data_IF_954219760188
#
_entry.id   IF_954219760188
#
_cell.length_a   1.000
_cell.length_b   1.000
_cell.length_c   1.000
_cell.angle_alpha   90.00
_cell.angle_beta   90.00
_cell.angle_gamma   90.00
#
_symmetry.space_group_name_H-M   'P 1'
#
loop_
_entity.id
_entity.type
_entity.pdbx_description
1 polymer ?
#
# COMPACT_ATOMS: atom_id res chain seq x y z
N UNK A 1 -0.39 -5.80 3.46
CA UNK A 1 0.01 -5.46 1.72
C UNK A 1 -1.48 -4.51 1.14
N UNK A 2 -2.66 -5.21 1.01
CA UNK A 2 -3.63 -5.18 0.05
C UNK A 2 -4.46 -3.62 0.63
N UNK A 3 -3.54 -2.60 1.28
CA UNK A 3 -4.61 -1.66 2.34
C UNK A 3 -4.65 -0.15 1.61
N UNK A 4 -3.21 -0.19 0.61
CA UNK A 4 -3.39 1.36 0.44
C UNK A 4 -4.38 1.82 -0.66
N UNK A 5 -5.18 1.03 -1.47
CA UNK A 5 -6.99 1.36 -1.88
C UNK A 5 -7.50 1.73 -1.39
N UNK A 6 -7.95 1.73 -0.05
CA UNK A 6 -8.86 2.69 0.88
C UNK A 6 -8.32 3.41 1.05
N UNK A 7 -6.88 4.01 1.11
CA UNK A 7 -6.14 5.33 1.54
C UNK A 7 -7.05 6.18 0.20
N UNK A 8 -6.80 5.51 -0.99
CA UNK A 8 -6.88 6.28 -2.34
C UNK A 8 -8.25 6.59 -2.34
N UNK A 9 -9.43 5.74 -1.46
CA UNK A 9 -11.02 5.91 -1.92
C UNK A 9 -11.02 6.94 -1.41
N UNK A 10 -10.27 7.09 0.18
CA UNK A 10 -10.70 8.00 1.30
C UNK A 10 -9.21 9.01 1.28
N UNK A 11 -9.33 9.59 0.05
CA UNK A 11 -8.29 10.70 0.29
C UNK A 11 -8.96 11.46 1.49
N UNK A 12 -8.03 12.29 2.17
CA UNK A 12 -8.21 13.51 3.23
C UNK A 12 -9.06 12.81 4.11
N UNK A 13 -9.26 12.05 4.37
CA UNK A 13 -10.23 11.44 5.43
C UNK A 13 -9.46 9.46 6.16
N UNK A 14 -8.40 9.92 6.54
CA UNK A 14 -7.47 8.74 7.49
C UNK A 14 -8.97 8.05 8.10
N UNK A 15 -9.14 8.59 8.95
CA UNK A 15 -10.28 7.73 9.84
C UNK A 15 -11.05 6.51 8.99
N UNK A 16 -11.16 7.28 7.88
CA UNK A 16 -12.30 6.13 7.15
C UNK A 16 -12.03 5.42 6.30
N UNK A 17 -10.51 5.90 6.38
CA UNK A 17 -9.72 4.78 5.42
C UNK A 17 -8.99 3.29 6.49
N UNK A 18 -9.43 4.00 7.67
CA UNK A 18 -8.43 2.83 8.94
C UNK A 18 -9.99 1.85 9.25
N UNK A 19 -11.21 2.95 8.88
CA UNK A 19 -12.66 2.02 9.17
C UNK A 19 -12.79 1.09 7.79
N UNK A 20 -12.63 1.75 6.46
CA UNK A 20 -13.05 0.52 5.68
C UNK A 20 -11.38 -0.71 5.86
N UNK A 21 -10.53 -0.57 5.64
CA UNK A 21 -9.59 -1.55 6.39
C UNK A 21 -9.65 -2.21 7.11
N UNK A 22 -10.41 -2.20 8.37
CA UNK A 22 -10.69 -2.59 9.52
C UNK A 22 -12.25 -3.58 9.16
N UNK A 23 -12.70 -3.47 8.04
CA UNK A 23 -13.79 -4.20 7.77
C UNK A 23 -13.74 -5.05 6.65
N UNK A 24 -12.20 -4.40 5.90
CA UNK A 24 -11.81 -5.87 4.77
C UNK A 24 -11.11 -6.93 5.77
N UNK A 25 -10.27 -6.43 6.81
CA UNK A 25 -9.26 -7.47 7.25
C UNK A 25 -9.69 -8.42 8.27
N UNK A 26 -10.93 -8.43 8.82
CA UNK A 26 -11.53 -9.05 9.56
C UNK A 26 -11.86 -10.20 9.16
N UNK A 27 -11.79 -10.41 7.70
CA UNK A 27 -12.39 -11.52 7.15
C UNK A 27 -11.13 -12.75 6.98
N UNK A 28 -9.75 -12.00 7.30
CA UNK A 28 -8.56 -12.81 6.97
C UNK A 28 -7.57 -12.38 8.26
N UNK A 29 -7.87 -11.76 9.13
CA UNK A 29 -7.04 -10.83 9.74
C UNK A 29 -7.21 -10.49 11.38
N UNK A 30 -6.34 -10.55 12.38
CA UNK A 30 -6.81 -10.24 13.65
C UNK A 30 -6.04 -9.29 14.33
N UNK A 31 -6.15 -8.22 15.32
CA UNK A 31 -5.38 -7.61 15.59
C UNK A 31 -4.12 -6.90 15.10
N UNK A 32 -2.96 -7.10 15.15
CA UNK A 32 -2.11 -6.42 14.74
C UNK A 32 -1.86 -6.55 13.22
N UNK A 33 -2.30 -7.46 12.48
CA UNK A 33 -2.47 -7.43 10.99
C UNK A 33 -3.89 -6.09 10.34
N UNK A 34 -4.78 -5.93 11.42
CA UNK A 34 -5.75 -5.14 10.82
C UNK A 34 -5.15 -3.52 11.20
N UNK A 35 -4.36 -3.69 12.33
CA UNK A 35 -3.50 -2.46 12.91
C UNK A 35 -2.73 -1.79 11.90
N UNK A 36 -1.88 -2.96 11.45
CA UNK A 36 -0.53 -2.47 10.69
C UNK A 36 -1.43 -2.10 9.10
N UNK A 37 -2.89 -2.68 8.36
CA UNK A 37 -3.26 -2.36 7.73
C UNK A 37 -4.36 -1.28 7.69
N UNK A 38 -4.66 -0.59 9.02
CA UNK A 38 -4.76 1.00 8.83
C UNK A 38 -4.16 1.72 9.24
N UNK A 39 -3.15 1.55 9.52
CA UNK A 39 -1.76 2.89 9.55
C UNK A 39 -1.32 2.82 8.05
N UNK A 40 -0.93 1.99 6.91
CA UNK A 40 -1.17 2.20 5.79
C UNK A 40 -2.32 3.27 5.08
N UNK A 41 -2.85 2.95 4.86
CA UNK A 41 -4.05 3.24 4.49
C UNK A 41 -4.34 4.37 5.03
N UNK A 42 -4.18 4.94 5.97
CA UNK A 42 -4.42 6.41 6.99
C UNK A 42 -3.28 7.49 6.19
N UNK A 43 -2.32 6.72 6.29
CA UNK A 43 -0.91 7.19 5.92
C UNK A 43 -1.11 7.66 4.58
N UNK A 44 -1.92 6.83 3.07
CA UNK A 44 -1.70 7.16 1.88
C UNK A 44 -2.88 7.72 2.23
N UNK A 45 -3.95 7.69 2.70
CA UNK A 45 -5.28 9.08 2.55
C UNK A 45 -5.21 10.49 2.50
N UNK A 46 -3.84 10.81 3.93
CA UNK A 46 -3.20 11.64 4.17
C UNK A 46 -2.36 12.24 3.07
N UNK A 47 -1.57 10.97 2.26
CA UNK A 47 -0.38 11.63 1.29
C UNK A 47 -0.80 11.74 0.17
N UNK A 48 -2.25 11.65 0.01
CA UNK A 48 -3.16 12.24 -1.36
C UNK A 48 -3.66 13.39 -1.62
N UNK A 49 -3.69 13.93 -0.18
CA UNK A 49 -3.71 15.75 -0.52
C UNK A 49 -3.06 16.45 0.00
N UNK A 50 -1.47 16.11 -0.62
CA UNK A 50 -0.45 16.84 -0.29
C UNK A 50 0.06 16.95 0.76
N UNK A 51 0.07 15.87 2.09
CA UNK A 51 0.63 16.05 2.90
C UNK A 51 1.92 15.71 3.32
N UNK A 52 2.63 16.91 4.15
CA UNK A 52 3.92 16.76 4.57
C UNK A 52 4.39 15.33 5.01
N UNK A 53 5.82 14.55 5.10
CA UNK A 53 6.07 13.38 5.75
C UNK A 53 5.83 13.48 7.19
N UNK A 54 5.85 14.05 8.02
CA UNK A 54 5.43 14.16 9.15
C UNK A 54 3.62 13.88 9.69
N UNK A 55 2.81 14.30 9.15
CA UNK A 55 1.43 14.37 8.57
C UNK A 55 1.18 13.25 8.28
N UNK A 56 1.82 12.67 6.95
CA UNK A 56 1.53 11.08 6.68
C UNK A 56 2.09 10.07 7.83
N UNK A 57 2.86 10.41 8.53
CA UNK A 57 3.17 9.24 9.64
C UNK A 57 2.25 9.76 11.29
N UNK A 58 2.00 10.67 11.08
CA UNK A 58 0.92 11.04 12.81
C UNK A 58 -0.44 9.98 11.88
N UNK A 59 -0.62 10.87 10.62
CA UNK A 59 -1.92 10.19 10.32
C UNK A 59 -2.44 8.78 10.49
N UNK A 60 -1.14 7.77 9.97
CA UNK A 60 -0.48 6.28 10.25
C UNK A 60 -1.36 5.92 11.68
N UNK A 61 -0.32 6.84 12.52
CA UNK A 61 -0.14 6.48 14.51
C UNK A 61 -1.70 6.79 14.64
N UNK A 62 -2.66 8.08 14.18
CA UNK A 62 -3.53 8.20 14.72
C UNK A 62 -4.53 7.06 14.58
N UNK A 63 -4.92 6.30 14.05
CA UNK A 63 -5.91 5.38 13.75
C UNK A 63 -5.17 4.21 14.79
N UNK A 64 -4.65 3.63 15.45
CA UNK A 64 -3.84 2.68 15.40
C UNK A 64 -3.86 2.75 17.27
N UNK A 65 -4.25 1.78 18.01
CA UNK A 65 -4.24 1.85 19.46
C UNK A 65 -2.43 1.96 19.95
N UNK A 66 -1.92 2.86 21.12
CA UNK A 66 -0.56 3.90 21.08
C UNK A 66 -0.06 2.49 21.85
N UNK A 67 -0.59 1.80 22.19
CA UNK A 67 -0.08 0.78 23.06
C UNK A 67 0.05 -0.86 22.05
N UNK A 68 0.08 -0.77 21.11
CA UNK A 68 0.02 -1.60 19.92
C UNK A 68 1.66 -2.27 19.39
N UNK A 69 1.59 -3.36 18.79
CA UNK A 69 3.00 -3.30 18.75
C UNK A 69 3.36 -2.75 17.27
N UNK A 70 2.41 -2.44 16.52
CA UNK A 70 2.47 -1.74 15.12
C UNK A 70 2.95 -0.32 15.74
N UNK A 71 1.99 0.71 16.82
CA UNK A 71 2.54 1.34 16.89
C UNK A 71 3.97 1.94 17.52
N UNK A 72 4.44 0.61 17.88
CA UNK A 72 5.78 0.73 18.57
C UNK A 72 6.58 0.23 17.59
N UNK A 73 6.22 -0.37 16.74
CA UNK A 73 7.02 -0.76 15.50
C UNK A 73 7.40 0.88 14.66
N UNK A 74 6.00 1.79 14.18
CA UNK A 74 6.01 2.06 13.45
C UNK A 74 7.05 3.17 14.18
N UNK A 75 6.94 3.79 15.37
CA UNK A 75 7.74 4.64 16.42
C UNK A 75 9.36 4.77 15.99
N UNK A 76 9.14 2.97 16.38
CA UNK A 76 11.47 2.77 16.55
C UNK A 76 11.41 2.72 15.11
N UNK A 77 11.08 2.65 13.81
CA UNK A 77 11.33 2.68 12.77
C UNK A 77 11.79 4.23 12.16
N UNK A 78 10.82 4.80 12.55
CA UNK A 78 10.83 5.89 11.97
C UNK A 78 11.65 6.68 12.67
N UNK A 79 11.85 6.51 14.05
CA UNK A 79 13.01 7.73 14.43
C UNK A 79 14.31 6.93 14.31
N UNK A 80 14.39 5.45 13.79
CA UNK A 80 15.56 5.14 13.50
C UNK A 80 15.98 5.75 12.08
N UNK A 81 14.95 5.80 11.45
CA UNK A 81 15.40 5.76 10.00
C UNK A 81 15.60 8.09 10.21
N UNK A 82 15.30 8.48 11.04
CA UNK A 82 15.72 10.50 11.30
C UNK A 82 17.62 10.63 11.79
N UNK A 83 18.32 9.61 12.34
CA UNK A 83 18.98 9.65 12.92
C UNK A 83 20.06 10.10 11.61
N UNK A 84 21.42 10.59 11.78
CA UNK A 84 22.59 10.40 11.43
C UNK A 84 23.16 9.29 10.88
N UNK A 85 23.60 9.31 9.73
CA UNK A 85 24.32 7.94 9.34
C UNK A 85 25.06 7.90 8.80
N UNK A 86 26.54 7.34 8.39
CA UNK A 86 27.49 7.39 7.50
C UNK A 86 27.61 7.10 6.13
N UNK A 87 26.65 6.09 6.16
CA UNK A 87 26.19 5.76 5.02
C UNK A 87 24.62 4.94 4.78
N UNK A 88 24.10 4.65 3.93
CA UNK A 88 22.71 3.61 3.34
C UNK A 88 22.85 2.82 4.49
N UNK A 89 23.93 1.94 4.21
CA UNK A 89 24.20 0.59 4.94
C UNK A 89 23.52 0.52 6.26
N UNK A 90 24.28 1.58 6.61
CA UNK A 90 24.39 1.65 8.09
C UNK A 90 23.02 1.79 8.80
N UNK A 91 22.29 2.90 7.68
CA UNK A 91 20.91 3.41 8.15
C UNK A 91 19.97 2.19 8.15
N UNK A 92 20.23 1.40 6.87
CA UNK A 92 19.41 0.27 6.46
C UNK A 92 19.45 -1.07 7.63
N UNK A 93 20.52 -1.12 8.25
CA UNK A 93 20.78 -2.17 9.20
C UNK A 93 20.55 -1.70 10.24
N UNK A 94 20.23 0.01 10.77
CA UNK A 94 19.73 0.60 12.13
C UNK A 94 18.10 0.45 12.40
N UNK A 95 16.98 0.72 11.00
CA UNK A 95 16.46 1.00 11.12
C UNK A 95 15.70 -0.75 11.05
N UNK A 96 16.06 -1.67 10.26
CA UNK A 96 16.31 -3.23 10.15
C UNK A 96 16.29 -3.44 11.92
N UNK A 97 17.35 -3.21 12.75
CA UNK A 97 17.35 -3.82 13.93
C UNK A 97 16.38 -3.12 14.79
N UNK A 98 15.66 -1.70 15.14
CA UNK A 98 14.91 -1.28 15.67
C UNK A 98 13.29 -2.23 15.70
N UNK A 99 13.18 -3.16 14.82
CA UNK A 99 11.85 -3.66 14.41
C UNK A 99 12.00 -4.96 14.35
N UNK A 100 13.22 -5.84 13.84
CA UNK A 100 12.75 -7.19 13.04
C UNK A 100 13.39 -7.80 14.75
N UNK A 101 12.90 -8.98 15.16
CA UNK A 101 12.85 -9.97 15.94
C UNK A 101 13.58 -10.95 15.07
N UNK A 102 14.83 -10.84 15.51
CA UNK A 102 16.50 -11.74 15.07
C UNK A 102 15.56 -13.24 15.66
N UNK A 103 14.75 -13.77 16.90
CA UNK A 103 14.46 -14.80 17.15
C UNK A 103 13.35 -15.52 16.41
N UNK A 104 12.98 -15.14 15.16
CA UNK A 104 11.45 -14.95 14.67
C UNK A 104 11.92 -15.46 13.31
N UNK A 105 11.42 -16.83 12.82
CA UNK A 105 11.59 -17.56 11.50
C UNK A 105 10.96 -16.46 10.63
N UNK A 106 9.62 -16.28 11.10
CA UNK A 106 8.64 -15.69 10.00
C UNK A 106 9.12 -14.26 9.73
N UNK A 107 8.93 -13.70 8.85
CA UNK A 107 9.08 -12.17 7.97
C UNK A 107 7.51 -11.57 7.86
N UNK A 108 6.35 -12.17 8.02
CA UNK A 108 5.73 -12.06 7.86
C UNK A 108 4.98 -10.57 8.87
N UNK A 109 5.51 -10.70 9.78
CA UNK A 109 4.98 -10.14 10.91
C UNK A 109 4.23 -8.40 10.09
N UNK A 110 2.91 -8.20 10.44
CA UNK A 110 2.17 -6.88 10.11
C UNK A 110 2.93 -5.69 10.73
N UNK A 111 3.20 -5.92 12.35
CA UNK A 111 4.39 -4.77 13.26
C UNK A 111 5.22 -4.62 12.19
N UNK A 112 5.67 -5.90 12.15
CA UNK A 112 7.47 -5.64 11.48
C UNK A 112 7.67 -5.16 10.07
N UNK A 113 6.51 -5.51 9.24
CA UNK A 113 6.46 -5.18 7.40
C UNK A 113 6.08 -3.46 8.05
N UNK A 114 5.16 -3.41 8.66
CA UNK A 114 4.53 -1.54 8.04
C UNK A 114 5.72 -0.52 9.12
N UNK A 115 6.23 -1.49 10.13
CA UNK A 115 7.21 -0.70 10.43
C UNK A 115 8.73 -0.19 9.51
N UNK A 116 9.20 -1.52 8.91
CA UNK A 116 10.60 -1.35 8.05
C UNK A 116 9.86 -0.17 6.99
N UNK A 117 8.48 -0.49 6.38
CA UNK A 117 8.31 0.30 5.05
C UNK A 117 8.16 2.02 5.71
N UNK A 118 7.59 2.37 6.82
CA UNK A 118 7.61 3.46 6.90
C UNK A 118 8.70 3.84 7.41
N UNK A 119 9.48 3.37 7.94
CA UNK A 119 11.31 3.03 8.00
C UNK A 119 11.77 3.82 6.70
N UNK A 120 12.03 2.76 5.87
CA UNK A 120 12.17 3.15 4.65
C UNK A 120 11.99 4.51 3.74
N UNK A 121 10.17 4.72 3.87
CA UNK A 121 9.95 6.18 3.36
C UNK A 121 10.07 7.14 4.26
N UNK A 122 10.34 6.81 5.27
CA UNK A 122 10.98 8.25 6.26
C UNK A 122 12.66 8.75 6.01
N UNK A 123 13.42 7.57 6.08
CA UNK A 123 15.05 7.16 5.47
C UNK A 123 14.74 8.04 4.31
N UNK A 124 13.92 8.14 3.07
CA UNK A 124 13.79 8.11 1.72
C UNK A 124 13.21 10.14 1.64
N UNK A 125 12.99 10.32 2.78
CA UNK A 125 12.14 11.69 2.95
C UNK A 125 10.81 11.46 1.86
N UNK A 126 10.26 10.41 1.62
CA UNK A 126 8.87 10.71 0.14
C UNK A 126 9.80 10.05 -0.93
N UNK A 127 10.94 10.27 -1.37
CA UNK A 127 12.00 10.27 -2.43
C UNK A 127 10.97 8.25 -2.89
N UNK A 128 10.47 8.38 -3.95
CA UNK A 128 9.98 7.06 -4.45
C UNK A 128 10.49 6.02 -4.66
N UNK A 129 11.81 6.34 -5.44
CA UNK A 129 12.55 5.11 -5.89
C UNK A 129 13.95 4.75 -5.18
N UNK A 130 14.21 5.75 -3.76
CA UNK A 130 14.54 5.89 -2.77
C UNK A 130 14.40 4.66 -1.89
N UNK A 131 12.80 5.42 -1.91
CA UNK A 131 11.80 4.20 -0.25
C UNK A 131 12.06 3.27 -0.88
N UNK A 132 11.37 2.34 -2.34
CA UNK A 132 11.43 1.73 -2.82
C UNK A 132 12.57 0.08 -2.37
N UNK A 133 14.02 1.35 -2.84
CA UNK A 133 14.86 0.07 -2.97
C UNK A 133 15.69 0.33 -1.45
N UNK A 134 15.38 1.00 -0.54
CA UNK A 134 15.29 0.99 0.76
C UNK A 134 15.07 -0.02 1.34
N UNK A 135 13.30 -0.23 1.17
CA UNK A 135 12.91 -1.40 1.40
C UNK A 135 13.25 -2.70 1.10
N UNK A 136 13.41 -2.93 -0.09
CA UNK A 136 13.97 -4.03 -0.53
C UNK A 136 15.57 -4.52 0.02
N UNK A 137 16.11 -3.83 0.21
CA UNK A 137 17.27 -4.00 1.04
C UNK A 137 17.61 -3.81 1.96
N UNK A 138 16.64 -3.78 3.01
CA UNK A 138 16.40 -4.29 4.15
C UNK A 138 16.13 -5.82 4.63
N UNK A 139 15.14 -6.54 3.32
CA UNK A 139 15.11 -7.75 3.32
C UNK A 139 13.81 -8.43 4.10
N UNK A 140 13.48 -9.54 4.53
CA UNK A 140 12.80 -9.67 5.10
C UNK A 140 11.10 -10.01 4.06
N UNK A 141 9.97 -9.55 4.29
CA UNK A 141 9.02 -9.46 3.32
C UNK A 141 9.57 -8.43 2.64
N UNK A 142 10.05 -8.00 1.74
CA UNK A 142 10.71 -7.64 0.52
C UNK A 142 9.59 -6.59 0.09
N UNK A 143 8.83 -7.60 -0.72
CA UNK A 143 7.38 -7.05 -1.68
C UNK A 143 6.75 -6.19 -1.07
N UNK A 144 6.35 -7.26 0.51
CA UNK A 144 5.20 -6.41 1.12
C UNK A 144 6.03 -4.93 1.61
N UNK A 145 7.16 -4.78 2.03
CA UNK A 145 7.67 -3.67 2.56
C UNK A 145 7.65 -2.83 1.39
N UNK A 146 8.12 -3.06 0.33
CA UNK A 146 8.41 -1.78 -0.91
C UNK A 146 6.89 -1.77 -1.65
N UNK A 147 6.16 -2.69 -1.77
CA UNK A 147 4.74 -2.61 -1.99
C UNK A 147 3.97 -1.06 -1.39
N UNK A 148 4.53 -1.17 0.26
CA UNK A 148 3.82 -0.53 1.22
C UNK A 148 4.51 1.19 1.48
N UNK A 149 5.92 0.98 1.00
CA UNK A 149 6.67 1.77 1.03
C UNK A 149 6.66 2.92 -0.22
N UNK A 150 6.40 2.40 -1.28
CA UNK A 150 6.18 2.76 -2.68
C UNK A 150 4.85 3.34 -3.14
N UNK A 151 3.35 2.84 -1.95
CA UNK A 151 2.33 3.06 -1.84
C UNK A 151 2.49 4.55 -1.48
N UNK A 152 3.10 4.71 -0.49
CA UNK A 152 3.41 5.70 0.47
C UNK A 152 4.16 7.06 -0.01
N UNK A 153 4.90 6.56 -0.82
CA UNK A 153 5.67 7.85 -1.75
C UNK A 153 5.27 7.94 -3.06
N UNK A 154 4.23 7.00 -3.15
CA UNK A 154 4.02 7.44 -4.47
C UNK A 154 2.41 7.87 -4.61
N UNK A 155 1.30 7.90 -3.60
CA UNK A 155 0.78 8.87 -3.24
C UNK A 155 1.08 10.35 -2.48
N UNK A 156 2.54 10.44 -2.35
CA UNK A 156 2.89 11.69 -2.07
C UNK A 156 3.48 12.57 -3.17
N UNK A 157 4.38 12.04 -4.00
CA UNK A 157 4.27 12.86 -5.38
C UNK A 157 4.29 12.25 -6.94
N UNK A 158 2.89 11.44 -6.54
CA UNK A 158 1.69 10.92 -7.67
C UNK A 158 2.75 9.97 -8.74
N UNK A 159 2.33 9.70 -9.77
CA UNK A 159 2.31 8.56 -11.14
C UNK A 159 4.10 9.07 -11.74
N UNK A 160 4.38 10.41 -11.73
CA UNK A 160 5.23 11.06 -12.22
C UNK A 160 6.68 10.88 -11.53
N UNK A 161 6.34 10.62 -10.10
CA UNK A 161 7.57 9.91 -9.58
C UNK A 161 8.30 8.45 -9.98
N UNK A 162 7.37 7.70 -10.48
CA UNK A 162 7.85 6.43 -10.66
C UNK A 162 8.61 6.12 -11.89
N UNK A 163 9.66 5.61 -11.43
CA UNK A 163 10.72 5.67 -12.93
C UNK A 163 10.35 4.74 -13.72
N UNK A 164 10.22 5.41 -15.00
CA UNK A 164 9.38 5.07 -16.37
C UNK A 164 9.78 3.05 -16.62
N UNK A 165 11.05 3.29 -16.50
CA UNK A 165 11.55 1.44 -16.59
C UNK A 165 11.01 0.71 -15.70
N UNK A 166 10.52 1.06 -14.34
CA UNK A 166 9.43 0.28 -13.84
C UNK A 166 8.30 0.44 -13.77
N UNK A 167 7.58 1.58 -14.18
CA UNK A 167 6.27 1.37 -14.87
C UNK A 167 5.80 0.58 -16.14
N UNK A 168 7.00 0.62 -16.96
CA UNK A 168 6.85 -0.23 -18.30
C UNK A 168 7.20 -1.75 -18.02
N UNK A 169 7.62 -2.00 -17.00
CA UNK A 169 7.98 -3.59 -16.56
C UNK A 169 6.13 -4.09 -16.34
N UNK A 170 5.64 -3.26 -15.59
CA UNK A 170 4.07 -3.73 -15.10
C UNK A 170 3.12 -4.13 -16.26
N UNK A 171 2.85 -5.02 -16.43
CA UNK A 171 1.80 -5.40 -17.63
C UNK A 171 0.14 -6.18 -17.07
N UNK A 172 -0.51 -5.93 -17.76
CA UNK A 172 -1.96 -6.75 -17.63
C UNK A 172 -1.43 -8.14 -16.98
N UNK A 173 -2.21 -7.93 -15.88
CA UNK A 173 -2.19 -9.67 -14.76
C UNK A 173 -2.79 -11.20 -16.28
N UNK A 174 -1.73 -11.60 -15.48
CA UNK A 174 -2.18 -13.14 -16.58
C UNK A 174 -3.68 -13.62 -16.40
N UNK A 175 -3.88 -13.14 -14.71
CA UNK A 175 -5.47 -14.23 -14.17
C UNK A 175 -5.29 -15.94 -14.16
N UNK A 176 -4.02 -16.38 -13.11
CA UNK A 176 -3.33 -17.11 -12.82
C UNK A 176 -4.24 -17.83 -11.54
N UNK A 177 -4.08 -16.80 -10.85
CA UNK A 177 -4.59 -16.98 -9.55
C UNK A 177 -5.78 -16.63 -9.51
N UNK A 178 -6.10 -15.76 -10.55
CA UNK A 178 -7.60 -14.96 -10.19
C UNK A 178 -8.38 -14.77 -11.68
N UNK A 179 -8.99 -15.85 -12.42
CA UNK A 179 -8.89 -15.89 -13.88
C UNK A 179 -10.16 -14.87 -14.51
N UNK A 180 -11.06 -14.05 -13.53
CA UNK A 180 -11.46 -13.12 -13.69
C UNK A 180 -10.71 -11.73 -14.08
N UNK A 181 -9.73 -11.69 -13.51
CA UNK A 181 -8.78 -11.13 -13.65
C UNK A 181 -7.78 -10.50 -14.59
N UNK A 182 -8.04 -11.69 -15.71
CA UNK A 182 -7.43 -11.72 -16.45
C UNK A 182 -7.42 -10.82 -18.08
N UNK A 183 -6.21 -9.96 -18.11
CA UNK A 183 -6.23 -9.01 -19.12
C UNK A 183 -6.63 -7.16 -18.22
N UNK A 184 -6.87 -7.13 -17.35
CA UNK A 184 -6.61 -5.60 -16.46
C UNK A 184 -5.52 -5.76 -16.25
N UNK A 185 -5.16 -4.11 -16.38
CA UNK A 185 -3.99 -3.15 -16.10
C UNK A 185 -4.58 -2.80 -14.76
N UNK A 186 -3.14 -2.53 -13.61
CA UNK A 186 -3.68 -1.87 -12.83
C UNK A 186 -4.16 -0.25 -12.75
N UNK A 187 -3.80 -0.22 -13.40
CA UNK A 187 -3.75 1.64 -13.92
C UNK A 187 -5.80 1.70 -14.26
N UNK A 188 -6.06 0.64 -15.34
CA UNK A 188 -7.46 0.60 -15.38
C UNK A 188 -8.17 0.65 -14.07
N UNK A 189 -7.86 0.14 -12.85
CA UNK A 189 -8.60 0.06 -11.73
C UNK A 189 -8.47 1.20 -10.90
N UNK A 190 -6.88 2.08 -11.07
CA UNK A 190 -6.86 3.07 -10.20
C UNK A 190 -7.91 3.98 -11.01
N UNK A 191 -7.73 4.58 -12.21
CA UNK A 191 -9.16 5.18 -12.76
C UNK A 191 -10.58 5.04 -12.26
N UNK A 192 -10.36 3.81 -11.83
CA UNK A 192 -12.33 3.93 -11.01
C UNK A 192 -11.99 4.36 -9.72
N UNK A 193 -11.07 4.47 -9.35
CA UNK A 193 -11.07 4.68 -7.70
C UNK A 193 -10.81 5.92 -7.82
N UNK A 194 -10.71 6.87 -8.87
CA UNK A 194 -10.02 8.61 -8.76
C UNK A 194 -11.19 8.88 -9.73
N UNK A 195 -12.12 8.54 -10.22
CA UNK A 195 -13.12 9.44 -10.83
C UNK A 195 -12.41 11.05 -10.76
N UNK A 196 -12.29 11.58 -12.28
CA UNK A 196 -11.86 12.36 -12.90
C UNK A 196 -13.40 13.50 -11.88
N UNK A 197 -12.98 14.30 -11.18
CA UNK A 197 -13.59 16.00 -10.86
C UNK A 197 -14.51 16.52 -11.90
N UNK A 198 -14.86 17.44 -11.98
CA UNK A 198 -15.48 18.24 -12.78
C UNK A 198 -14.48 18.82 -13.65
N UNK A 199 -13.46 19.23 -13.00
CA UNK A 199 -12.43 20.50 -13.57
C UNK A 199 -11.57 20.12 -14.56
N UNK A 200 -11.72 18.37 -14.54
CA UNK A 200 -10.62 18.15 -15.80
C UNK A 200 -10.74 18.15 -17.31
N UNK A 201 -12.06 18.17 -17.38
CA UNK A 201 -12.66 18.05 -19.11
C UNK A 201 -11.70 19.19 -19.99
N UNK A 202 -11.59 20.60 -19.64
CA UNK A 202 -10.61 21.29 -20.35
C UNK A 202 -8.87 21.12 -20.63
N UNK A 203 -8.80 19.90 -20.37
CA UNK A 203 -7.16 19.32 -20.36
C UNK A 203 -7.10 18.35 -21.25
N UNK A 204 -8.19 18.02 -21.58
CA UNK A 204 -8.72 16.76 -22.42
C UNK A 204 -8.21 17.19 -24.25
N UNK A 205 -8.57 18.48 -24.12
CA UNK A 205 -8.12 19.36 -25.97
C UNK A 205 -6.51 18.62 -26.37
N UNK A 206 -5.43 18.43 -25.39
CA UNK A 206 -4.34 18.41 -25.75
C UNK A 206 -3.29 17.06 -25.87
N UNK A 207 -3.74 15.88 -25.31
CA UNK A 207 -3.45 14.78 -25.58
C UNK A 207 -3.82 13.99 -26.94
N UNK A 208 -3.42 14.14 -27.80
CA UNK A 208 -3.68 13.08 -28.82
C UNK A 208 -2.13 12.02 -28.49
N UNK A 209 -2.89 10.96 -28.20
CA UNK A 209 -1.64 9.69 -27.85
C UNK A 209 -2.38 8.51 -27.45
N UNK A 210 -3.46 7.80 -28.49
CA UNK A 210 -4.04 6.89 -28.16
C UNK A 210 -3.63 5.51 -27.55
N UNK A 211 -4.77 5.11 -26.49
CA UNK A 211 -4.83 4.20 -25.73
C UNK A 211 -6.56 3.93 -25.90
N UNK A 212 -6.28 2.59 -26.59
CA UNK A 212 -8.03 2.78 -26.60
C UNK A 212 -8.63 1.78 -24.99
N UNK A 213 -9.28 2.45 -25.10
CA UNK A 213 -10.38 1.89 -23.70
C UNK A 213 -10.00 0.82 -23.23
N UNK A 214 -9.64 0.04 -22.43
CA UNK A 214 -9.55 -1.72 -22.40
C UNK A 214 -11.27 -1.49 -21.45
N UNK A 215 -11.93 -2.60 -22.18
CA UNK A 215 -13.58 -2.78 -22.12
C UNK A 215 -13.42 -3.29 -20.61
N UNK A 216 -13.30 -2.11 -19.95
CA UNK A 216 -13.56 -2.60 -18.18
C UNK A 216 -15.15 -3.16 -18.22
N UNK A 217 -15.39 -4.53 -18.12
CA UNK A 217 -16.56 -5.25 -17.84
C UNK A 217 -16.91 -5.22 -16.82
N UNK A 218 -18.34 -4.90 -16.65
CA UNK A 218 -18.50 -4.10 -15.30
C UNK A 218 -18.21 -5.30 -14.34
N UNK A 219 -18.29 -5.18 -12.98
CA UNK A 219 -17.58 -6.03 -12.26
C UNK A 219 -19.00 -6.08 -11.33
N UNK A 220 -20.06 -5.76 -11.93
CA UNK A 220 -21.07 -6.02 -11.35
C UNK A 220 -22.00 -7.06 -11.95
N UNK A 221 -21.39 -7.45 -13.21
CA UNK A 221 -22.14 -8.90 -13.57
C UNK A 221 -21.22 -10.24 -13.39
N UNK A 222 -20.01 -9.90 -12.63
CA UNK A 222 -19.55 -10.97 -12.27
C UNK A 222 -19.77 -11.79 -10.82
N UNK A 223 -20.76 -10.99 -10.16
CA UNK A 223 -21.54 -11.65 -9.00
C UNK A 223 -22.73 -12.67 -9.05
N UNK A 224 -23.19 -12.08 -10.44
CA UNK A 224 -24.44 -13.30 -10.70
C UNK A 224 -24.44 -14.70 -11.06
N UNK A 225 -22.98 -14.94 -11.32
CA UNK A 225 -22.64 -16.95 -11.91
C UNK A 225 -22.30 -17.39 -10.68
N UNK A 226 -22.08 -17.18 -9.89
CA UNK A 226 -21.18 -18.09 -8.71
C UNK A 226 -22.54 -18.89 -7.98
N UNK A 227 -23.07 -19.56 -8.52
CA UNK A 227 -24.29 -20.63 -7.66
C UNK A 227 -23.27 -21.74 -6.99
N UNK A 228 -23.11 -21.38 -5.46
CA UNK A 228 -22.91 -22.08 -5.06
C UNK A 228 -23.39 -23.52 -4.63
N UNK A 229 -23.32 -24.70 -5.25
CA UNK A 229 -23.82 -25.74 -4.72
C UNK A 229 -23.61 -26.31 -3.67
N UNK A 230 -24.22 -26.84 -2.39
CA UNK A 230 -24.05 -27.36 -1.49
C UNK A 230 -23.38 -28.55 -1.56
N UNK A 231 -22.40 -29.25 -0.85
CA UNK A 231 -21.74 -30.93 -1.01
C UNK A 231 -22.37 -31.24 0.05
N UNK A 232 -22.93 -32.40 -0.77
CA UNK A 232 -23.80 -33.26 0.08
C UNK A 232 -22.87 -34.05 1.09
N UNK A 233 -23.24 -34.01 2.56
CA UNK A 233 -22.83 -35.18 3.27
C UNK A 233 -23.27 -36.49 3.34
N UNK A 234 -22.48 -36.94 2.39
CA UNK A 234 -22.58 -38.35 2.66
C UNK A 234 -21.80 -39.27 3.48
N UNK A 235 -23.03 -39.51 4.96
CA UNK A 235 -22.76 -40.03 5.99
C UNK A 235 -22.49 -41.61 5.73
N UNK A 236 -21.15 -41.56 6.06
CA UNK A 236 -20.93 -43.55 6.70
C UNK A 236 -20.34 -43.54 8.31
#
# INVERSE_FOLDING_TARGET
>A
MRAAPFGVFAAGRPAEAARLVAVDGRVSHEGEGIYGGQAVAAGVAAAMVGAGLASVIAAALSVVPMDSWTARSLRRAVAAAQRPYPDRLTMERAVRSAVVIGGYPWTDLAPEAVGLAFGAFTAARGDFRTAVLTAVNMGRDADTTAAVAGSLAGALHGVGAIPPEWAAAIGPVRGSCLPSMRGYHVLDIADLLTPEGPDSADSAQGRGGGREPSVVRDMASVSASASFEPVREDRR
#
